data_IF_713183164932
#
_entry.id   IF_713183164932
#
_cell.length_a   1.000
_cell.length_b   1.000
_cell.length_c   1.000
_cell.angle_alpha   90.00
_cell.angle_beta   90.00
_cell.angle_gamma   90.00
#
_symmetry.space_group_name_H-M   'P 1'
#
loop_
_entity.id
_entity.type
_entity.pdbx_description
1 polymer ?
#
# COMPACT_ATOMS: atom_id res chain seq x y z
N UNK A 1 -32.31 40.19 -10.30
CA UNK A 1 -30.91 40.63 -9.93
C UNK A 1 -30.42 39.40 -9.56
N UNK A 2 -29.26 38.77 -10.65
CA UNK A 2 -28.30 37.91 -10.64
C UNK A 2 -27.42 38.01 -9.91
N UNK A 3 -26.89 37.04 -9.50
CA UNK A 3 -25.71 37.15 -8.08
C UNK A 3 -24.68 36.13 -8.72
N UNK A 4 -23.88 36.20 -9.36
CA UNK A 4 -22.44 36.07 -10.17
C UNK A 4 -21.55 35.73 -8.71
N UNK A 5 -21.37 34.13 -8.62
CA UNK A 5 -19.92 33.69 -7.95
C UNK A 5 -19.19 34.49 -8.62
N UNK A 6 -18.21 34.63 -7.80
CA UNK A 6 -16.86 35.24 -8.22
C UNK A 6 -15.45 33.62 -8.26
N UNK A 7 -15.13 33.01 -8.76
CA UNK A 7 -14.73 32.01 -9.32
C UNK A 7 -13.06 32.51 -8.36
N UNK A 8 -12.52 32.07 -7.35
CA UNK A 8 -11.10 32.37 -6.82
C UNK A 8 -10.43 31.49 -7.13
N UNK A 9 -9.59 31.44 -8.16
CA UNK A 9 -8.65 30.29 -8.56
C UNK A 9 -7.45 30.77 -7.50
N UNK A 10 -7.32 29.80 -6.31
CA UNK A 10 -6.28 29.97 -5.95
C UNK A 10 -5.59 28.89 -6.29
N UNK A 11 -4.32 29.50 -7.29
CA UNK A 11 -3.25 29.28 -7.51
C UNK A 11 -2.25 28.65 -6.44
N UNK A 12 -2.61 28.00 -6.14
CA UNK A 12 -1.29 27.07 -4.73
C UNK A 12 -0.57 26.73 -5.22
N UNK A 13 0.24 27.41 -5.38
CA UNK A 13 2.15 27.06 -5.90
C UNK A 13 2.45 25.67 -5.29
N UNK A 14 2.60 24.67 -6.03
CA UNK A 14 3.15 24.01 -5.63
C UNK A 14 4.45 23.73 -5.60
N UNK A 15 4.29 23.81 -4.52
CA UNK A 15 5.70 23.45 -3.59
C UNK A 15 5.50 21.78 -3.79
N UNK A 16 6.85 21.14 -4.80
CA UNK A 16 6.71 19.92 -4.68
C UNK A 16 7.24 19.86 -3.66
N UNK A 17 6.94 19.54 -2.53
CA UNK A 17 8.10 18.45 -1.21
C UNK A 17 8.53 17.47 -1.99
N UNK A 18 9.87 17.52 -2.53
CA UNK A 18 11.00 16.79 -2.83
C UNK A 18 11.30 16.49 -0.95
N UNK A 19 10.61 15.43 -0.68
CA UNK A 19 11.10 14.59 0.30
C UNK A 19 12.89 14.75 0.22
N UNK A 20 13.50 14.85 1.03
CA UNK A 20 14.87 14.72 1.41
C UNK A 20 15.50 13.03 1.28
N UNK A 21 15.23 12.37 -0.45
CA UNK A 21 15.91 11.20 -0.58
C UNK A 21 17.07 12.11 -0.49
N UNK A 22 17.81 11.77 0.38
CA UNK A 22 18.94 11.83 0.03
C UNK A 22 19.50 10.47 -1.45
N UNK A 23 19.57 11.43 -2.32
CA UNK A 23 19.84 10.43 -3.77
C UNK A 23 21.17 9.42 -3.04
N UNK A 24 20.87 8.72 -3.09
CA UNK A 24 21.95 7.41 -2.90
C UNK A 24 22.34 7.32 -4.32
N UNK A 25 24.11 7.76 -4.14
CA UNK A 25 24.63 7.55 -5.23
C UNK A 25 25.25 6.31 -4.87
N UNK A 26 24.90 5.26 -5.62
CA UNK A 26 25.83 3.86 -6.25
C UNK A 26 27.19 4.29 -5.40
N UNK A 27 27.71 3.36 -4.49
CA UNK A 27 28.95 3.80 -3.94
C UNK A 27 30.19 3.55 -4.23
N UNK A 28 29.62 2.72 -5.96
CA UNK A 28 30.90 2.84 -7.11
C UNK A 28 29.36 2.10 -7.94
N UNK A 29 29.83 1.46 -9.19
CA UNK A 29 29.28 0.68 -10.19
C UNK A 29 29.17 -0.62 -9.71
N UNK A 30 30.36 -0.89 -8.86
CA UNK A 30 31.31 -2.52 -8.74
C UNK A 30 29.82 -2.73 -7.23
N UNK A 31 29.39 -2.16 -6.76
CA UNK A 31 28.31 -2.47 -5.51
C UNK A 31 26.83 -3.28 -6.14
N UNK A 32 26.22 -4.16 -6.11
CA UNK A 32 24.61 -4.24 -5.79
C UNK A 32 23.74 -3.64 -5.71
N UNK A 33 23.23 -3.30 -6.31
CA UNK A 33 21.89 -2.24 -5.35
C UNK A 33 20.82 -2.33 -6.58
N UNK A 34 19.27 -2.31 -5.80
CA UNK A 34 18.09 -1.81 -6.65
C UNK A 34 17.86 -0.54 -7.22
N UNK A 35 17.86 -0.84 -8.16
CA UNK A 35 17.16 0.56 -9.80
C UNK A 35 16.11 0.70 -9.62
N UNK A 36 14.82 -0.57 -9.41
CA UNK A 36 13.59 0.00 -9.45
C UNK A 36 12.44 -1.33 -8.98
N UNK A 37 11.88 -1.37 -8.54
CA UNK A 37 10.79 -2.34 -7.64
C UNK A 37 9.76 -2.60 -8.98
N UNK A 38 9.42 -3.70 -9.68
CA UNK A 38 8.07 -4.26 -9.74
C UNK A 38 6.79 -4.37 -9.17
N UNK A 39 6.30 -3.79 -8.42
CA UNK A 39 4.66 -3.99 -7.93
C UNK A 39 4.00 -4.52 -8.58
N UNK A 40 3.30 -5.56 -7.35
CA UNK A 40 1.88 -6.41 -8.03
C UNK A 40 2.68 -7.21 -9.27
N UNK A 41 3.70 -7.68 -9.20
CA UNK A 41 4.13 -8.64 -10.27
C UNK A 41 3.48 -9.83 -10.69
N UNK A 42 3.49 -9.84 -11.95
CA UNK A 42 2.54 -11.15 -12.65
C UNK A 42 1.22 -10.34 -13.04
N UNK A 43 0.82 -9.44 -12.30
CA UNK A 43 -0.49 -8.92 -12.99
C UNK A 43 -1.11 -7.60 -13.56
N UNK A 44 -2.36 -7.80 -14.29
CA UNK A 44 -2.57 -6.89 -14.68
C UNK A 44 -2.19 -5.17 -14.11
N UNK A 45 -2.11 -5.07 -13.04
CA UNK A 45 -2.27 -3.82 -12.00
C UNK A 45 -0.56 -3.67 -11.46
N UNK A 46 0.79 -4.68 -12.82
CA UNK A 46 1.63 -3.86 -12.68
C UNK A 46 2.20 -2.96 -12.83
N UNK A 47 3.17 -2.28 -11.28
CA UNK A 47 4.08 -0.84 -11.68
C UNK A 47 5.16 -0.99 -11.65
N UNK A 48 6.33 -0.72 -12.35
CA UNK A 48 7.61 -0.63 -12.50
C UNK A 48 7.46 1.17 -11.35
N UNK A 49 8.54 1.19 -10.69
CA UNK A 49 9.19 2.26 -9.74
C UNK A 49 10.72 2.61 -9.41
N UNK A 50 11.41 3.45 -9.99
CA UNK A 50 12.74 3.53 -9.95
C UNK A 50 12.62 3.78 -8.50
N UNK A 51 14.10 3.18 -7.48
CA UNK A 51 14.73 3.49 -6.31
C UNK A 51 15.56 4.14 -6.44
N UNK A 52 16.46 4.11 -7.60
CA UNK A 52 17.91 4.51 -8.12
C UNK A 52 18.95 4.46 -6.67
N UNK A 53 18.98 3.05 -6.43
CA UNK A 53 19.59 2.34 -5.48
C UNK A 53 18.99 2.08 -4.25
N UNK A 54 17.90 3.15 -3.97
CA UNK A 54 17.53 3.48 -2.29
C UNK A 54 17.78 1.91 -1.77
N UNK A 55 18.14 2.24 -0.35
CA UNK A 55 18.88 1.20 0.79
C UNK A 55 17.56 0.96 1.66
N UNK A 56 16.51 1.90 1.46
CA UNK A 56 15.05 2.08 2.24
C UNK A 56 13.52 2.62 1.46
N UNK A 57 13.10 2.01 2.11
CA UNK A 57 11.83 3.16 2.16
C UNK A 57 10.59 2.77 1.78
N UNK A 58 10.63 1.49 0.94
CA UNK A 58 9.47 1.07 -0.19
C UNK A 58 9.44 -0.47 -0.44
N UNK A 59 8.01 -1.19 -0.23
CA UNK A 59 6.78 -0.54 0.02
C UNK A 59 6.69 0.15 1.25
N UNK A 60 5.82 0.96 1.14
CA UNK A 60 5.20 1.48 2.23
C UNK A 60 4.05 1.18 3.15
N UNK A 61 3.47 0.25 2.27
CA UNK A 61 1.88 -0.61 2.38
C UNK A 61 2.53 -1.97 2.16
N UNK A 62 2.02 -2.75 3.06
CA UNK A 62 1.84 -3.95 2.30
C UNK A 62 0.42 -5.07 3.18
N UNK A 63 0.27 -6.53 2.31
CA UNK A 63 -0.52 -7.33 2.59
C UNK A 63 0.15 -8.46 2.64
N UNK A 64 -1.05 -9.60 3.32
CA UNK A 64 -0.19 -10.94 2.66
C UNK A 64 -0.84 -11.07 1.51
N UNK A 65 0.46 -11.92 0.48
CA UNK A 65 0.87 -11.84 -0.53
C UNK A 65 0.96 -10.84 -2.00
N UNK A 66 1.02 -9.78 -1.36
CA UNK A 66 1.64 -8.60 -2.27
C UNK A 66 3.02 -9.33 -2.53
N UNK A 67 2.98 -8.90 -3.99
CA UNK A 67 4.29 -9.44 -4.86
C UNK A 67 4.90 -7.89 -5.40
N UNK A 68 6.50 -8.37 -5.41
CA UNK A 68 7.38 -7.19 -5.70
C UNK A 68 8.54 -8.30 -6.65
N UNK A 69 9.00 -7.94 -7.23
CA UNK A 69 9.86 -7.76 -8.35
C UNK A 69 11.29 -6.86 -8.26
N UNK A 70 12.66 -7.41 -7.53
CA UNK A 70 13.31 -6.73 -7.60
C UNK A 70 14.24 -6.56 -8.76
N UNK A 71 14.82 -5.37 -9.13
CA UNK A 71 15.52 -4.94 -10.41
C UNK A 71 16.62 -4.57 -10.12
N UNK A 72 17.99 -5.76 -10.11
CA UNK A 72 19.07 -5.31 -9.46
C UNK A 72 19.86 -4.91 -10.80
N UNK A 73 21.00 -4.06 -10.11
CA UNK A 73 22.14 -3.41 -11.03
C UNK A 73 23.38 -2.91 -10.54
N UNK A 74 24.14 -2.87 -10.95
CA UNK A 74 25.49 -2.60 -10.44
C UNK A 74 25.96 -4.16 -10.09
N UNK A 75 27.45 -4.44 -9.75
CA UNK A 75 28.14 -5.43 -9.39
C UNK A 75 27.93 -6.69 -10.33
N UNK A 76 28.34 -7.76 -10.08
CA UNK A 76 28.72 -8.99 -11.10
C UNK A 76 27.78 -10.11 -10.55
N UNK A 77 26.72 -10.11 -11.76
CA UNK A 77 25.59 -11.58 -11.57
C UNK A 77 26.11 -12.75 -11.92
N UNK A 78 25.30 -13.78 -11.58
CA UNK A 78 24.18 -13.89 -10.64
C UNK A 78 24.14 -13.29 -9.29
N UNK A 79 23.03 -12.73 -9.02
CA UNK A 79 22.63 -12.11 -7.87
C UNK A 79 21.91 -13.19 -6.34
N UNK A 80 22.12 -12.88 -5.71
CA UNK A 80 21.66 -14.03 -4.23
C UNK A 80 20.63 -12.62 -3.26
N UNK A 81 19.55 -13.00 -3.15
CA UNK A 81 19.02 -12.46 -2.02
C UNK A 81 18.29 -13.24 -0.99
N UNK A 82 19.03 -12.66 0.40
CA UNK A 82 18.68 -13.21 1.21
C UNK A 82 17.78 -12.65 2.53
N UNK A 83 16.59 -13.01 2.99
CA UNK A 83 15.83 -12.46 3.94
C UNK A 83 16.39 -12.54 5.16
N UNK A 84 16.90 -10.98 5.79
CA UNK A 84 17.81 -11.15 7.02
C UNK A 84 16.99 -10.95 8.16
N UNK A 85 15.49 -10.36 7.96
CA UNK A 85 14.26 -9.84 8.82
C UNK A 85 13.19 -9.81 8.10
N UNK A 86 12.22 -9.86 8.75
CA UNK A 86 10.96 -10.31 8.31
C UNK A 86 10.34 -11.56 7.53
N UNK A 87 8.91 -11.95 7.37
CA UNK A 87 8.30 -13.11 6.99
C UNK A 87 7.84 -12.91 5.62
N UNK A 88 8.81 -13.34 4.28
CA UNK A 88 8.56 -13.09 3.27
C UNK A 88 9.00 -14.30 1.92
N UNK A 89 8.80 -14.74 1.49
CA UNK A 89 8.54 -15.65 0.40
C UNK A 89 9.92 -14.83 -0.59
N UNK A 90 11.05 -15.59 -1.34
CA UNK A 90 11.57 -15.28 -2.41
C UNK A 90 11.45 -16.26 -3.18
N UNK A 91 11.34 -16.50 -4.57
CA UNK A 91 11.05 -17.19 -5.74
C UNK A 91 11.74 -16.20 -7.03
N UNK A 92 13.01 -16.76 -6.95
CA UNK A 92 13.99 -16.12 -7.79
C UNK A 92 14.39 -14.58 -7.76
N UNK A 93 13.87 -13.30 -8.35
CA UNK A 93 13.58 -11.92 -8.22
C UNK A 93 12.18 -11.68 -7.27
N UNK A 94 11.65 -12.46 -6.89
CA UNK A 94 9.57 -11.91 -6.98
C UNK A 94 9.90 -12.67 -5.15
N UNK A 95 9.44 -11.16 -4.50
CA UNK A 95 9.94 -11.20 -3.19
C UNK A 95 7.80 -11.19 -2.81
N UNK A 96 7.31 -12.26 -1.99
CA UNK A 96 6.20 -12.13 -1.50
C UNK A 96 5.70 -11.84 -0.45
N UNK A 97 5.12 -11.38 0.13
CA UNK A 97 4.91 -10.61 1.85
C UNK A 97 4.37 -11.52 2.37
N UNK A 98 4.49 -12.39 3.70
CA UNK A 98 3.39 -12.94 4.02
C UNK A 98 2.85 -12.26 5.54
N UNK A 99 3.88 -11.79 6.08
CA UNK A 99 3.53 -11.06 7.55
C UNK A 99 3.68 -9.78 7.75
N UNK A 100 2.98 -8.86 8.49
CA UNK A 100 3.26 -7.48 9.31
C UNK A 100 4.89 -7.81 9.54
N UNK A 101 5.66 -6.99 9.74
CA UNK A 101 6.51 -6.02 10.11
C UNK A 101 7.58 -5.85 9.81
N UNK A 102 8.31 -5.38 10.36
CA UNK A 102 9.92 -4.40 9.14
C UNK A 102 10.70 -6.15 8.34
N UNK A 103 10.80 -5.71 6.88
CA UNK A 103 11.66 -6.57 6.16
C UNK A 103 13.30 -5.72 5.45
N UNK A 104 14.10 -7.17 5.76
CA UNK A 104 15.31 -6.58 5.62
C UNK A 104 15.77 -7.56 4.35
N UNK A 105 16.85 -7.13 3.54
CA UNK A 105 17.27 -8.04 2.36
C UNK A 105 18.83 -7.70 2.50
N UNK A 106 19.23 -9.07 2.39
CA UNK A 106 20.85 -8.68 2.05
C UNK A 106 20.85 -9.47 0.60
N UNK A 107 21.16 -8.58 -0.01
CA UNK A 107 21.98 -8.59 -1.38
C UNK A 107 23.09 -8.94 -2.25
N UNK A 108 23.15 -10.15 -2.19
CA UNK A 108 24.82 -10.12 -2.76
C UNK A 108 24.84 -10.32 -4.08
N UNK A 109 26.14 -9.72 -5.01
CA UNK A 109 26.40 -10.31 -6.15
C UNK A 109 28.15 -12.04 -6.25
N UNK A 110 27.66 -12.20 -7.56
CA UNK A 110 28.57 -13.29 -7.55
C UNK A 110 29.95 -13.25 -7.13
N UNK A 111 30.76 -11.86 -7.19
CA UNK A 111 31.96 -11.60 -6.13
C UNK A 111 31.97 -11.41 -4.54
N UNK A 112 31.21 -11.24 -4.44
CA UNK A 112 31.06 -11.28 -2.70
C UNK A 112 30.48 -9.80 -2.46
N UNK A 113 30.14 -8.60 -2.93
CA UNK A 113 29.69 -7.75 -2.94
C UNK A 113 28.46 -7.74 -2.04
N UNK A 114 28.00 -6.93 -1.51
CA UNK A 114 26.78 -7.14 -0.69
C UNK A 114 26.41 -5.74 -0.39
N UNK A 115 24.71 -5.52 -0.35
CA UNK A 115 23.89 -4.81 0.15
C UNK A 115 22.88 -4.83 0.52
N UNK A 116 22.56 -3.75 1.56
CA UNK A 116 20.81 -4.13 2.25
C UNK A 116 19.58 -3.05 1.71
N UNK A 117 18.91 -4.01 1.31
CA UNK A 117 17.33 -3.14 1.32
C UNK A 117 16.78 -3.06 2.77
N UNK A 118 15.99 -2.46 2.86
CA UNK A 118 15.43 -2.90 4.25
C UNK A 118 13.55 -1.65 4.05
N UNK A 119 12.79 -2.20 4.52
CA UNK A 119 11.43 -1.70 4.46
C UNK A 119 10.65 -1.95 5.79
N UNK A 120 9.86 -1.29 6.43
CA UNK A 120 8.75 -1.42 7.16
C UNK A 120 7.05 -0.53 6.72
N UNK A 121 6.60 -2.02 5.93
CA UNK A 121 5.43 -0.93 5.82
C UNK A 121 3.97 -1.20 6.62
N UNK A 122 3.24 -0.60 6.55
CA UNK A 122 2.05 -0.51 7.12
C UNK A 122 0.98 -1.79 6.61
N UNK A 123 0.64 -2.56 7.46
CA UNK A 123 0.16 -3.88 7.02
C UNK A 123 -1.28 -3.82 7.68
N UNK A 124 -1.70 -4.63 5.73
CA UNK A 124 -2.80 -4.23 6.20
C UNK A 124 -3.49 -6.00 6.21
N UNK A 125 -4.36 -6.25 7.23
CA UNK A 125 -5.05 -7.56 7.11
C UNK A 125 -6.00 -7.95 5.94
N UNK A 126 -5.89 -9.09 5.37
CA UNK A 126 -6.88 -9.67 4.51
C UNK A 126 -8.41 -9.85 5.19
N UNK A 127 -9.04 -9.13 5.31
CA UNK A 127 -10.90 -9.15 5.15
C UNK A 127 -11.05 -10.56 6.02
N UNK A 128 -12.05 -10.89 6.39
CA UNK A 128 -12.36 -12.21 6.61
C UNK A 128 -13.60 -12.36 5.93
N UNK A 129 -14.07 -13.34 5.94
CA UNK A 129 -15.61 -13.49 5.23
C UNK A 129 -16.85 -13.08 6.59
N UNK A 130 -16.44 -12.04 7.93
CA UNK A 130 -17.55 -12.29 8.67
C UNK A 130 -17.56 -10.62 8.27
N UNK A 131 -18.93 -10.11 8.33
CA UNK A 131 -19.25 -8.71 8.39
C UNK A 131 -19.75 -8.38 9.81
N UNK A 132 -19.26 -7.20 9.78
CA UNK A 132 -19.64 -6.29 10.90
C UNK A 132 -20.20 -5.14 10.72
N UNK A 133 -20.66 -4.33 11.99
CA UNK A 133 -21.36 -2.83 11.83
C UNK A 133 -20.05 -2.59 12.21
N UNK A 134 -20.19 -0.75 11.75
CA UNK A 134 -18.67 0.49 12.11
C UNK A 134 -17.97 -0.44 13.39
N UNK A 135 -18.78 -0.07 14.81
CA UNK A 135 -18.53 -0.82 15.80
C UNK A 135 -17.74 -1.61 16.32
N UNK A 136 -18.74 -2.80 15.97
CA UNK A 136 -17.86 -3.86 15.56
C UNK A 136 -16.92 -4.40 15.01
N UNK A 137 -16.43 -3.58 13.92
CA UNK A 137 -14.87 -3.68 12.76
C UNK A 137 -14.21 -2.59 13.71
N UNK A 138 -14.30 -1.72 14.70
CA UNK A 138 -13.36 -0.86 15.74
C UNK A 138 -13.17 -2.19 16.99
N UNK A 139 -14.04 -2.66 17.13
CA UNK A 139 -13.82 -3.50 18.64
C UNK A 139 -12.92 -4.74 17.97
N UNK A 140 -13.32 -5.56 17.05
CA UNK A 140 -12.64 -6.64 16.00
C UNK A 140 -10.55 -5.96 16.03
N UNK A 141 -10.68 -4.65 15.19
CA UNK A 141 -8.93 -4.62 14.81
C UNK A 141 -8.58 -4.07 16.20
N UNK A 142 -8.72 -3.69 17.38
CA UNK A 142 -8.26 -3.03 18.40
C UNK A 142 -7.85 -4.43 19.35
N UNK A 143 -8.66 -5.47 18.67
CA UNK A 143 -8.51 -7.12 19.15
C UNK A 143 -6.80 -7.58 18.84
N UNK A 144 -7.24 -7.08 17.39
CA UNK A 144 -5.82 -7.88 16.92
C UNK A 144 -4.58 -6.91 16.67
N UNK A 145 -4.44 -5.81 17.75
CA UNK A 145 -3.40 -5.01 17.84
C UNK A 145 -3.16 -4.22 16.97
N UNK A 146 -4.42 -3.28 16.06
CA UNK A 146 -4.65 -2.81 15.00
C UNK A 146 -5.86 -1.57 15.11
N UNK A 147 -5.83 -1.15 13.99
CA UNK A 147 -6.87 -0.16 13.62
C UNK A 147 -8.07 -0.07 12.53
N UNK A 148 -8.97 0.66 12.59
CA UNK A 148 -9.29 0.32 11.23
C UNK A 148 -8.28 1.96 10.65
N UNK A 149 -8.07 1.43 9.47
CA UNK A 149 -7.29 2.45 7.89
C UNK A 149 -8.32 3.49 7.85
N UNK A 150 -7.66 4.94 7.78
CA UNK A 150 -8.37 5.84 7.70
C UNK A 150 -8.28 5.69 5.91
N UNK A 151 -9.12 6.89 5.26
CA UNK A 151 -9.38 7.14 3.92
C UNK A 151 -8.13 7.11 3.16
N UNK A 152 -7.05 7.70 3.96
CA UNK A 152 -5.37 8.29 3.71
C UNK A 152 -4.54 7.57 3.70
N UNK A 153 -4.86 6.40 4.11
CA UNK A 153 -4.34 4.69 4.05
C UNK A 153 -4.59 4.00 2.82
N UNK A 154 -5.72 4.25 2.29
CA UNK A 154 -6.00 3.39 1.24
C UNK A 154 -6.03 3.92 -0.03
N UNK A 155 -6.79 5.24 -0.07
CA UNK A 155 -6.87 6.08 -1.26
C UNK A 155 -7.04 7.43 -1.01
N UNK A 156 -6.09 7.92 -2.04
CA UNK A 156 -6.18 9.37 -1.80
C UNK A 156 -6.95 9.81 -3.48
N UNK A 157 -6.48 9.28 -4.36
CA UNK A 157 -7.55 9.31 -5.50
C UNK A 157 -7.53 7.95 -6.33
N UNK A 158 -8.40 8.07 -6.56
CA UNK A 158 -8.66 5.94 -7.38
C UNK A 158 -7.71 6.05 -8.79
N UNK A 159 -7.36 7.66 -9.63
CA UNK A 159 -6.46 7.34 -10.44
C UNK A 159 -5.20 7.02 -10.21
N UNK A 160 -4.42 7.75 -9.33
CA UNK A 160 -3.02 7.96 -9.08
C UNK A 160 -2.30 7.06 -8.28
N UNK A 161 -0.78 6.42 -8.67
CA UNK A 161 -0.36 5.57 -8.45
C UNK A 161 0.54 6.71 -6.90
N UNK A 162 0.49 5.89 -5.74
CA UNK A 162 0.94 7.09 -4.84
C UNK A 162 1.60 5.94 -3.68
N UNK A 163 2.79 6.34 -3.09
CA UNK A 163 3.36 5.58 -1.87
C UNK A 163 2.44 5.66 -0.66
N UNK A 164 2.43 4.63 0.32
CA UNK A 164 1.69 5.03 1.60
C UNK A 164 -0.07 4.73 1.46
N UNK A 165 -0.56 4.53 0.27
CA UNK A 165 -1.92 4.50 -0.13
C UNK A 165 -2.22 3.18 -0.33
N UNK A 166 -2.67 2.03 0.01
CA UNK A 166 -2.79 0.82 -0.43
C UNK A 166 -3.38 0.55 -1.44
N UNK A 167 -3.96 0.97 -2.24
CA UNK A 167 -4.69 1.15 -3.38
C UNK A 167 -4.41 1.52 -4.18
N UNK A 168 -3.37 2.88 -3.74
CA UNK A 168 -2.68 3.69 -5.03
C UNK A 168 -1.09 3.29 -5.16
N UNK A 169 -1.10 2.34 -4.31
CA UNK A 169 0.26 1.53 -3.99
C UNK A 169 0.24 0.29 -5.00
N UNK A 170 -0.68 -0.61 -4.81
CA UNK A 170 -0.82 -2.05 -5.24
C UNK A 170 -1.99 -1.88 -6.25
N UNK A 171 -2.75 -1.15 -6.56
CA UNK A 171 -3.40 -1.28 -7.58
C UNK A 171 -5.16 -1.64 -6.97
N UNK A 172 -5.73 -2.15 -8.00
CA UNK A 172 -6.71 -3.27 -7.53
C UNK A 172 -6.85 -4.41 -7.45
N UNK A 173 -7.36 -4.58 -6.33
CA UNK A 173 -7.78 -6.03 -5.44
C UNK A 173 -8.54 -6.96 -6.33
N UNK A 174 -8.99 -7.03 -7.31
CA UNK A 174 -9.79 -7.68 -8.04
C UNK A 174 -8.83 -8.21 -9.40
N UNK A 175 -7.49 -6.96 -9.75
CA UNK A 175 -6.73 -8.04 -10.63
C UNK A 175 -5.27 -7.59 -10.33
N UNK A 176 -4.72 -7.33 -8.79
CA UNK A 176 -3.79 -7.56 -8.50
C UNK A 176 -3.63 -9.29 -7.97
N UNK A 177 -4.42 -10.05 -8.67
CA UNK A 177 -4.28 -11.78 -7.77
C UNK A 177 -4.68 -12.05 -6.44
N UNK A 178 -4.67 -10.61 -5.34
CA UNK A 178 -5.16 -10.45 -4.26
C UNK A 178 -5.84 -11.63 -3.49
N UNK A 179 -5.98 -12.66 -2.51
CA UNK A 179 -6.65 -13.13 -2.02
C UNK A 179 -7.80 -12.65 -1.55
N UNK A 180 -7.79 -10.72 -1.39
CA UNK A 180 -9.04 -10.18 -1.38
C UNK A 180 -9.97 -10.16 -2.32
N UNK A 181 -9.66 -11.10 -3.10
CA UNK A 181 -11.37 -10.74 -4.59
C UNK A 181 -12.08 -11.49 -3.89
N UNK A 182 -13.35 -10.83 -3.68
CA UNK A 182 -14.65 -11.41 -3.78
C UNK A 182 -15.69 -11.15 -5.20
N UNK A 183 -16.11 -13.02 -5.43
CA UNK A 183 -16.88 -12.67 -6.70
C UNK A 183 -18.31 -11.94 -6.27
N UNK A 184 -18.78 -11.21 -5.30
CA UNK A 184 -19.66 -10.45 -4.90
C UNK A 184 -19.42 -9.38 -5.13
N UNK A 185 -19.83 -8.33 -5.97
CA UNK A 185 -19.82 -6.90 -6.05
C UNK A 185 -20.60 -6.05 -5.60
N UNK A 186 -21.46 -6.20 -4.59
CA UNK A 186 -22.46 -5.50 -4.02
C UNK A 186 -21.73 -5.64 -2.07
N UNK A 187 -20.92 -6.52 -1.92
CA UNK A 187 -20.20 -6.58 -0.78
C UNK A 187 -18.95 -5.85 -0.70
N UNK A 188 -18.70 -5.47 -1.71
CA UNK A 188 -17.14 -5.15 -1.71
C UNK A 188 -16.73 -4.44 -0.95
N UNK A 189 -15.51 -5.00 0.00
CA UNK A 189 -14.85 -3.87 1.43
C UNK A 189 -14.73 -2.41 1.32
N UNK A 190 -15.94 -2.38 1.99
CA UNK A 190 -16.12 -1.00 2.19
C UNK A 190 -15.02 -0.71 3.43
N UNK A 191 -14.39 -0.14 3.19
CA UNK A 191 -13.16 -0.02 4.91
C UNK A 191 -13.26 1.70 5.22
N UNK A 192 -14.46 1.59 6.52
CA UNK A 192 -14.65 2.53 7.05
C UNK A 192 -13.09 3.69 7.77
N UNK A 193 -13.48 5.07 7.30
CA UNK A 193 -12.58 5.91 8.53
C UNK A 193 -13.28 6.41 9.05
N UNK A 194 -12.51 6.98 10.38
CA UNK A 194 -12.65 7.41 11.40
C UNK A 194 -12.65 8.81 11.85
N UNK A 195 -13.20 10.17 10.70
CA UNK A 195 -12.83 11.57 10.66
C UNK A 195 -13.70 12.50 10.18
N UNK A 196 -14.88 11.32 9.05
CA UNK A 196 -15.36 12.49 8.69
C UNK A 196 -17.15 11.71 9.08
N UNK A 197 -17.43 11.47 10.45
CA UNK A 197 -18.46 11.25 11.03
C UNK A 197 -19.89 12.18 10.02
N UNK A 198 -21.15 11.54 9.36
CA UNK A 198 -21.56 12.45 8.85
C UNK A 198 -22.92 11.84 9.39
N UNK A 199 -24.12 13.02 10.19
CA UNK A 199 -25.11 13.24 10.47
C UNK A 199 -26.20 13.45 9.21
N UNK A 200 -27.09 12.46 9.00
CA UNK A 200 -28.39 12.97 8.13
C UNK A 200 -29.79 11.91 8.77
N UNK A 201 -30.94 12.52 9.11
CA UNK A 201 -32.18 12.54 9.81
C UNK A 201 -32.17 11.36 10.62
N UNK A 202 -30.92 11.71 11.37
CA UNK A 202 -31.05 11.25 12.37
C UNK A 202 -30.26 9.37 12.54
N UNK A 203 -29.97 9.33 11.31
CA UNK A 203 -28.64 8.14 11.27
C UNK A 203 -27.15 8.64 11.35
N UNK A 204 -26.20 8.05 11.66
CA UNK A 204 -24.65 8.27 12.05
C UNK A 204 -23.60 7.57 10.54
N UNK A 205 -22.72 7.91 9.88
CA UNK A 205 -22.03 7.08 9.03
C UNK A 205 -20.69 7.64 8.77
N UNK A 206 -20.43 6.71 8.51
CA UNK A 206 -18.80 6.93 7.98
C UNK A 206 -18.28 6.93 6.51
N UNK A 207 -17.17 7.50 6.03
CA UNK A 207 -16.81 7.24 4.90
C UNK A 207 -16.06 5.71 4.66
N UNK A 208 -15.98 5.29 3.29
CA UNK A 208 -15.82 4.03 3.10
C UNK A 208 -14.71 3.98 1.66
N UNK A 209 -14.11 3.03 1.50
CA UNK A 209 -13.39 2.93 -0.16
C UNK A 209 -13.47 1.52 -0.43
N UNK A 210 -13.96 1.38 -1.79
CA UNK A 210 -14.35 0.34 -2.28
C UNK A 210 -12.53 -0.21 -3.39
N UNK A 211 -11.91 -1.09 -2.82
CA UNK A 211 -10.85 -2.19 -2.99
C UNK A 211 -10.40 -2.20 -4.54
N UNK A 212 -11.30 -2.45 -5.27
CA UNK A 212 -11.21 -2.94 -6.76
C UNK A 212 -11.25 -1.49 -7.41
N UNK A 213 -11.81 -0.33 -6.95
CA UNK A 213 -11.39 0.94 -8.15
C UNK A 213 -11.31 2.28 -7.32
N UNK A 214 -10.83 2.07 -5.66
CA UNK A 214 -10.52 3.20 -5.37
C UNK A 214 -11.69 4.05 -4.93
N UNK A 215 -12.69 3.79 -5.00
CA UNK A 215 -13.82 5.26 -4.89
C UNK A 215 -13.93 4.87 -3.70
N UNK A 216 -14.74 6.31 -3.14
CA UNK A 216 -15.04 6.30 -1.77
C UNK A 216 -16.26 6.78 -1.64
N UNK A 217 -17.08 5.85 -0.61
CA UNK A 217 -18.46 5.89 -0.67
C UNK A 217 -18.86 6.49 0.70
N UNK A 218 -20.19 6.81 0.88
CA UNK A 218 -20.88 7.39 2.91
C UNK A 218 -21.28 5.81 2.89
N UNK A 219 -21.35 5.69 3.82
CA UNK A 219 -21.92 4.47 4.48
C UNK A 219 -22.40 4.25 6.20
N UNK A 220 -23.64 3.89 6.26
CA UNK A 220 -24.09 4.15 7.45
C UNK A 220 -23.55 2.93 8.37
N UNK A 221 -23.58 3.53 9.91
CA UNK A 221 -23.06 2.94 10.92
C UNK A 221 -23.46 1.35 10.92
N UNK A 222 -24.62 1.10 11.01
CA UNK A 222 -25.15 -0.12 11.03
C UNK A 222 -25.17 -0.87 9.54
N UNK A 223 -24.53 -0.78 8.56
CA UNK A 223 -24.37 -1.24 7.25
C UNK A 223 -23.38 -2.28 7.63
N UNK A 224 -23.68 -3.65 7.80
CA UNK A 224 -22.61 -4.52 7.71
C UNK A 224 -21.81 -5.02 6.15
N UNK A 225 -20.13 -4.61 6.40
CA UNK A 225 -19.25 -5.03 5.48
C UNK A 225 -18.16 -5.51 6.42
N UNK A 226 -17.00 -6.22 5.26
CA UNK A 226 -16.03 -6.83 5.37
C UNK A 226 -15.20 -5.72 5.96
N UNK A 227 -14.31 -6.28 7.28
CA UNK A 227 -13.28 -5.63 8.25
C UNK A 227 -11.80 -6.20 7.90
N UNK A 228 -11.11 -4.88 7.56
CA UNK A 228 -9.61 -5.08 7.04
C UNK A 228 -9.11 -4.06 8.70
N UNK A 229 -8.01 -4.53 9.13
CA UNK A 229 -7.81 -3.65 10.00
C UNK A 229 -6.43 -3.00 9.54
N UNK A 230 -5.35 -1.84 9.97
CA UNK A 230 -4.27 -1.55 9.70
C UNK A 230 -3.09 -1.96 10.90
N UNK A 231 -2.08 -2.50 10.61
CA UNK A 231 -0.76 -2.55 11.68
C UNK A 231 0.46 -1.62 11.26
N UNK A 232 0.54 -0.17 11.93
CA UNK A 232 1.55 0.36 11.72
C UNK A 232 2.69 0.31 12.44
#
# INVERSE_FOLDING_TARGET
>A
MKKTALVFSLLASSQLCFADNALYQPKDENTPSIESITMSYGTPMRKELALNGATSGLPKTAYSGATMKLNMIGGVAPYSVEVTEGNVDIKEDVLTIREKGKIKLLISDSVGSSFTYSFNPSFFSTPDNVIRTFSQSEQYCSKLGGSLPKIEDIALFPTARMFGYLFSEWGSFSLNQSGWYTSDQDMSYKLFRNQDEWSSMGYDGHISAHLDNGLVYQTFDDAFTRTTCIFK
#
